data_IF_844545469843
#
_entry.id   IF_844545469843
#
_cell.length_a   1.000
_cell.length_b   1.000
_cell.length_c   1.000
_cell.angle_alpha   90.00
_cell.angle_beta   90.00
_cell.angle_gamma   90.00
#
_symmetry.space_group_name_H-M   'P 1'
#
loop_
_entity.id
_entity.type
_entity.pdbx_description
1 polymer ?
#
# COMPACT_ATOMS: atom_id res chain seq x y z
N UNK A 1 47.02 -28.54 30.54
CA UNK A 1 46.78 -27.62 29.19
C UNK A 1 47.16 -26.04 29.45
N UNK A 2 48.03 -25.55 28.59
CA UNK A 2 47.97 -24.33 28.38
C UNK A 2 46.82 -23.43 28.02
N UNK A 3 46.21 -22.45 28.22
CA UNK A 3 45.17 -21.74 28.21
C UNK A 3 45.65 -20.48 26.98
N UNK A 4 45.22 -20.99 26.09
CA UNK A 4 45.60 -19.91 24.77
C UNK A 4 44.52 -19.00 24.51
N UNK A 5 44.73 -17.84 24.77
CA UNK A 5 44.09 -16.53 24.55
C UNK A 5 43.38 -16.18 23.63
N UNK A 6 41.99 -16.50 23.23
CA UNK A 6 41.23 -16.28 21.91
C UNK A 6 41.01 -15.04 21.84
N UNK A 7 41.40 -14.56 20.55
CA UNK A 7 41.43 -12.92 20.19
C UNK A 7 40.59 -12.55 19.23
N UNK A 8 39.48 -12.15 18.74
CA UNK A 8 38.82 -11.93 17.50
C UNK A 8 38.88 -10.39 17.39
N UNK A 9 38.74 -9.87 16.34
CA UNK A 9 38.80 -8.94 15.59
C UNK A 9 37.06 -8.19 15.74
N UNK A 10 37.47 -6.91 16.18
CA UNK A 10 35.83 -7.01 15.89
C UNK A 10 35.46 -6.13 14.45
N UNK A 11 34.12 -6.10 13.75
CA UNK A 11 33.65 -5.98 12.62
C UNK A 11 33.45 -7.08 11.48
N UNK A 12 33.60 -7.07 10.09
CA UNK A 12 33.10 -7.92 9.25
C UNK A 12 34.05 -7.14 8.26
N UNK A 13 35.19 -8.06 7.81
CA UNK A 13 35.78 -7.29 6.70
C UNK A 13 36.29 -8.63 5.52
N UNK A 14 35.43 -8.15 4.30
CA UNK A 14 35.21 -8.98 3.32
C UNK A 14 36.19 -8.22 2.19
N UNK A 15 37.22 -7.50 2.27
CA UNK A 15 38.15 -6.89 1.45
C UNK A 15 39.34 -7.75 1.33
N UNK A 16 39.51 -9.00 2.27
CA UNK A 16 40.51 -9.53 1.93
C UNK A 16 40.34 -11.44 2.13
N UNK A 17 41.42 -11.87 1.83
CA UNK A 17 40.78 -13.38 1.65
C UNK A 17 40.57 -13.96 2.99
N UNK A 18 39.47 -14.60 2.92
CA UNK A 18 39.08 -15.67 4.53
C UNK A 18 40.56 -16.04 5.02
N UNK A 19 41.56 -16.37 4.84
CA UNK A 19 42.92 -16.97 5.10
C UNK A 19 43.70 -15.31 5.47
N UNK A 20 43.73 -14.67 5.14
CA UNK A 20 44.13 -12.94 5.80
C UNK A 20 43.71 -12.89 6.80
N UNK A 21 42.24 -13.09 7.08
CA UNK A 21 41.45 -12.49 7.63
C UNK A 21 41.27 -13.43 9.11
N UNK A 22 42.59 -13.91 8.96
CA UNK A 22 42.26 -14.53 10.77
C UNK A 22 42.10 -14.36 11.87
N UNK A 23 41.08 -14.85 12.77
CA UNK A 23 40.50 -13.74 14.07
C UNK A 23 39.69 -13.17 13.86
N UNK A 24 39.05 -12.77 12.33
CA UNK A 24 37.72 -11.58 11.81
C UNK A 24 37.20 -12.38 11.37
N UNK A 25 36.16 -11.51 11.08
CA UNK A 25 34.49 -12.21 11.00
C UNK A 25 34.81 -12.09 9.19
N UNK A 26 34.22 -12.54 8.43
CA UNK A 26 34.30 -12.46 6.94
C UNK A 26 32.90 -12.62 6.56
N UNK A 27 31.78 -13.00 7.30
CA UNK A 27 30.26 -12.47 7.47
C UNK A 27 29.75 -12.76 9.37
N UNK A 28 28.25 -11.88 8.95
CA UNK A 28 27.96 -12.03 10.13
C UNK A 28 26.21 -12.01 10.04
N UNK A 29 25.34 -12.47 10.93
CA UNK A 29 23.92 -11.83 10.37
C UNK A 29 23.57 -11.53 11.90
N UNK A 30 22.19 -10.69 12.16
CA UNK A 30 22.01 -10.54 13.65
C UNK A 30 23.07 -10.69 14.44
N UNK A 31 24.32 -9.64 14.57
CA UNK A 31 25.37 -10.23 15.31
C UNK A 31 25.58 -8.38 15.55
N UNK A 32 26.01 -7.52 16.67
CA UNK A 32 26.84 -6.01 15.93
C UNK A 32 27.72 -6.45 17.35
N UNK A 33 28.85 -5.47 16.94
CA UNK A 33 29.80 -5.81 17.41
C UNK A 33 29.99 -4.22 18.71
N UNK A 34 30.07 -4.70 20.16
CA UNK A 34 29.98 -3.61 21.14
C UNK A 34 31.20 -3.85 22.09
N UNK A 35 31.47 -2.73 22.25
CA UNK A 35 33.29 -2.45 22.91
C UNK A 35 33.68 -4.08 22.48
N UNK A 36 34.61 -4.62 20.87
CA UNK A 36 34.84 -5.47 20.71
C UNK A 36 34.94 -7.33 20.56
N UNK A 37 33.18 -6.79 21.17
CA UNK A 37 32.72 -8.33 21.23
C UNK A 37 31.76 -8.25 20.40
N UNK A 38 31.36 -9.67 19.75
CA UNK A 38 30.13 -9.92 18.80
C UNK A 38 29.37 -9.79 19.66
N UNK A 39 27.85 -9.21 20.01
CA UNK A 39 26.92 -9.28 20.46
C UNK A 39 25.07 -10.04 19.78
N UNK A 40 24.82 -10.63 19.92
CA UNK A 40 23.92 -11.09 19.12
C UNK A 40 22.61 -10.11 19.22
N UNK A 41 22.25 -8.89 18.26
CA UNK A 41 20.81 -8.36 18.24
C UNK A 41 19.88 -9.41 17.73
N UNK A 42 18.71 -8.94 19.09
CA UNK A 42 17.48 -9.72 18.62
C UNK A 42 16.79 -9.20 17.52
N UNK A 43 15.76 -10.54 16.72
CA UNK A 43 14.83 -10.27 15.88
C UNK A 43 14.24 -8.86 15.52
N UNK A 44 14.11 -8.46 14.23
CA UNK A 44 12.94 -7.06 14.07
C UNK A 44 11.95 -7.32 14.42
N UNK A 45 11.27 -6.65 15.07
CA UNK A 45 9.62 -6.68 15.23
C UNK A 45 8.68 -5.81 14.62
N UNK A 46 8.03 -5.60 13.58
CA UNK A 46 7.11 -4.88 13.45
C UNK A 46 6.65 -3.74 14.15
N UNK A 47 6.74 -2.38 13.62
CA UNK A 47 6.94 -1.35 14.64
C UNK A 47 5.18 -0.72 13.96
N UNK A 48 4.23 -1.50 13.68
CA UNK A 48 2.94 -1.22 13.70
C UNK A 48 2.60 -2.68 13.08
N UNK A 49 1.31 -2.81 13.56
CA UNK A 49 0.21 -4.13 13.13
C UNK A 49 -0.74 -3.90 11.65
N UNK A 50 -0.47 -2.44 11.08
CA UNK A 50 -1.63 -1.93 10.00
C UNK A 50 0.20 -1.89 9.50
N UNK A 51 -0.45 -1.99 7.76
CA UNK A 51 0.19 -1.94 7.06
C UNK A 51 0.22 -0.86 5.99
N UNK A 52 0.79 -0.32 5.12
CA UNK A 52 0.70 0.72 3.85
C UNK A 52 0.81 0.46 2.32
N UNK A 53 0.30 0.52 1.99
CA UNK A 53 0.12 0.21 0.57
C UNK A 53 1.82 1.24 -0.39
N UNK A 54 2.38 0.44 -1.63
CA UNK A 54 3.64 0.72 -1.69
C UNK A 54 4.70 0.54 -1.20
N UNK A 55 5.80 0.78 -2.10
CA UNK A 55 7.15 0.51 -1.60
C UNK A 55 7.76 1.97 -0.91
N UNK A 56 8.03 2.10 0.34
CA UNK A 56 8.23 3.16 1.49
C UNK A 56 9.73 3.89 0.75
N UNK A 57 9.82 4.83 0.49
CA UNK A 57 10.63 5.98 -0.17
C UNK A 57 11.09 6.93 0.22
N UNK A 58 10.27 7.17 1.90
CA UNK A 58 11.18 8.18 2.32
C UNK A 58 10.16 8.04 3.81
N UNK A 59 11.05 8.38 4.80
CA UNK A 59 10.57 8.61 6.48
C UNK A 59 10.75 9.98 6.68
N UNK A 60 9.97 10.29 7.38
CA UNK A 60 10.07 11.73 8.39
C UNK A 60 9.59 11.58 9.37
N UNK A 61 10.06 11.43 10.76
CA UNK A 61 9.39 11.58 11.91
C UNK A 61 9.27 12.83 13.01
N UNK A 62 8.49 13.42 13.26
CA UNK A 62 8.38 14.63 13.96
C UNK A 62 7.60 14.31 15.47
N UNK A 63 7.70 15.03 16.41
CA UNK A 63 6.81 15.15 17.47
C UNK A 63 6.12 16.66 17.86
N UNK A 64 4.54 16.22 18.10
CA UNK A 64 4.19 17.45 18.54
C UNK A 64 4.33 18.23 19.23
N UNK A 65 4.18 19.45 19.68
CA UNK A 65 3.90 20.50 21.10
C UNK A 65 3.46 19.79 22.03
N UNK A 66 2.49 18.77 22.24
CA UNK A 66 2.06 17.95 22.80
C UNK A 66 2.64 17.12 23.25
N UNK A 67 3.82 16.36 22.68
CA UNK A 67 4.97 15.12 22.61
C UNK A 67 4.37 14.09 22.15
N UNK A 68 3.21 14.02 20.87
CA UNK A 68 2.86 13.23 20.23
C UNK A 68 3.46 12.76 19.63
N UNK A 69 4.32 11.71 19.37
CA UNK A 69 5.46 11.05 18.05
C UNK A 69 4.37 10.99 16.84
N UNK A 70 4.95 11.25 15.56
CA UNK A 70 4.38 11.42 14.42
C UNK A 70 5.59 10.36 13.05
N UNK A 71 5.29 9.56 12.09
CA UNK A 71 6.04 9.42 10.78
C UNK A 71 5.27 9.55 9.80
N UNK A 72 5.92 10.54 9.00
CA UNK A 72 5.63 10.95 7.82
C UNK A 72 6.11 9.64 6.88
N UNK A 73 5.22 8.63 5.68
CA UNK A 73 5.41 8.53 4.92
C UNK A 73 5.64 8.47 3.54
N UNK A 74 6.26 8.37 2.62
CA UNK A 74 6.13 8.57 1.50
C UNK A 74 6.73 7.44 0.48
N UNK A 75 5.67 6.52 -0.09
CA UNK A 75 5.48 5.54 -0.70
C UNK A 75 5.85 5.46 -2.18
N UNK A 76 5.56 4.49 -3.23
CA UNK A 76 5.71 4.88 -4.27
C UNK A 76 3.80 5.08 -5.34
N UNK A 77 2.70 5.49 -4.10
CA UNK A 77 1.85 5.37 -4.64
C UNK A 77 1.42 5.94 -3.77
N UNK A 78 1.60 6.21 -2.28
CA UNK A 78 0.68 7.12 -1.53
C UNK A 78 1.28 7.82 -0.64
N UNK A 79 1.01 8.74 0.69
CA UNK A 79 1.58 9.41 1.43
C UNK A 79 0.47 9.30 2.66
N UNK A 80 1.36 8.80 3.92
CA UNK A 80 0.96 8.27 5.21
C UNK A 80 1.55 9.04 6.22
N UNK A 81 0.45 9.27 7.03
CA UNK A 81 1.34 9.84 8.70
C UNK A 81 0.28 8.58 9.23
N UNK A 82 1.69 7.78 10.31
CA UNK A 82 1.41 7.19 11.02
C UNK A 82 1.61 7.71 12.35
N UNK A 83 0.32 7.44 13.02
CA UNK A 83 0.21 7.62 14.42
C UNK A 83 -0.37 6.52 15.30
N UNK A 84 1.11 6.41 16.14
CA UNK A 84 1.01 4.69 17.18
C UNK A 84 1.00 3.83 16.33
N UNK A 85 0.07 2.64 16.13
CA UNK A 85 -0.02 1.42 15.40
C UNK A 85 -1.19 1.95 13.86
N UNK A 86 -1.44 3.01 13.89
CA UNK A 86 -2.29 3.29 12.69
C UNK A 86 -1.31 3.95 11.47
N UNK A 87 -2.03 3.90 10.25
CA UNK A 87 -1.40 4.78 9.40
C UNK A 87 -2.90 5.16 8.81
N UNK A 88 -3.08 6.52 8.16
CA UNK A 88 -3.96 7.66 7.68
C UNK A 88 -3.25 7.95 6.50
N UNK A 89 -3.83 7.35 5.44
CA UNK A 89 -3.81 7.92 3.77
C UNK A 89 -4.04 9.65 3.87
N UNK A 90 -3.18 10.33 3.65
CA UNK A 90 -3.06 11.99 3.85
C UNK A 90 -3.07 12.47 1.81
N UNK A 91 -2.78 11.35 1.03
CA UNK A 91 -2.79 11.94 -0.18
C UNK A 91 -3.53 12.33 -1.03
N UNK A 92 -3.16 13.65 -1.72
CA UNK A 92 -3.95 14.72 -2.08
C UNK A 92 -4.85 14.36 -3.02
N UNK A 93 -5.80 14.61 -3.54
CA UNK A 93 -6.73 14.44 -4.04
C UNK A 93 -6.36 15.91 -5.41
N UNK A 94 -6.50 15.22 -6.92
CA UNK A 94 -6.09 15.75 -7.80
C UNK A 94 -7.34 16.46 -8.39
N UNK A 95 -8.76 15.70 -8.62
CA UNK A 95 -9.86 16.19 -8.70
C UNK A 95 -11.03 15.46 -8.26
N UNK A 96 -12.43 16.12 -7.92
CA UNK A 96 -13.37 15.58 -7.62
C UNK A 96 -14.57 15.52 -8.92
N UNK A 97 -15.36 14.80 -9.27
CA UNK A 97 -16.33 14.88 -9.91
C UNK A 97 -17.50 15.47 -9.13
N UNK A 98 -18.82 16.02 -10.38
CA UNK A 98 -19.95 15.99 -9.41
C UNK A 98 -20.68 14.97 -9.33
N UNK A 99 -22.03 15.27 -8.26
CA UNK A 99 -22.74 14.03 -8.08
C UNK A 99 -23.35 13.81 -9.39
N UNK A 100 -23.30 12.24 -9.67
CA UNK A 100 -23.94 11.44 -10.74
C UNK A 100 -22.97 11.69 -12.48
N UNK A 101 -21.79 12.40 -11.97
CA UNK A 101 -21.24 12.24 -13.48
C UNK A 101 -20.44 10.94 -13.68
N UNK A 102 -20.30 10.03 -12.62
CA UNK A 102 -19.61 8.59 -12.78
C UNK A 102 -20.88 7.50 -12.48
N UNK A 103 -20.57 6.82 -12.93
CA UNK A 103 -21.60 5.83 -13.53
C UNK A 103 -21.14 4.59 -13.49
N UNK A 104 -21.75 3.17 -13.25
CA UNK A 104 -20.86 1.76 -13.42
C UNK A 104 -22.00 0.71 -14.47
N UNK A 105 -20.88 -0.02 -14.94
CA UNK A 105 -21.64 -1.00 -15.62
C UNK A 105 -20.92 -2.06 -15.69
N UNK A 106 -21.83 -2.97 -15.26
CA UNK A 106 -21.57 -4.89 -14.52
C UNK A 106 -21.46 -5.63 -15.67
N UNK A 107 -21.00 -7.28 -16.21
CA UNK A 107 -20.92 -7.85 -16.66
C UNK A 107 -21.13 -9.36 -16.06
N UNK A 108 -22.03 -9.47 -16.66
CA UNK A 108 -22.16 -11.14 -15.88
C UNK A 108 -21.35 -11.89 -15.35
N UNK A 109 -21.01 -12.67 -14.20
CA UNK A 109 -19.91 -13.25 -14.03
C UNK A 109 -18.29 -12.40 -13.98
N UNK A 110 -18.35 -11.65 -14.41
CA UNK A 110 -17.23 -10.53 -14.37
C UNK A 110 -16.99 -9.99 -12.86
N UNK A 111 -15.97 -9.98 -11.99
CA UNK A 111 -15.84 -8.92 -11.15
C UNK A 111 -15.02 -7.55 -11.93
N UNK A 112 -15.27 -7.46 -12.76
CA UNK A 112 -14.54 -6.19 -13.55
C UNK A 112 -15.46 -5.41 -13.86
N UNK A 113 -15.75 -3.87 -13.24
CA UNK A 113 -16.70 -2.66 -13.22
C UNK A 113 -16.03 -1.86 -14.60
N UNK A 114 -16.85 -1.40 -15.77
CA UNK A 114 -16.61 -0.62 -16.61
C UNK A 114 -17.11 0.84 -15.41
N UNK A 115 -15.97 1.97 -15.27
CA UNK A 115 -17.08 3.29 -15.03
C UNK A 115 -16.82 4.12 -16.27
N UNK A 116 -17.71 4.83 -16.17
CA UNK A 116 -18.13 6.13 -17.00
C UNK A 116 -18.15 7.22 -16.22
N UNK A 117 -16.77 7.84 -16.68
CA UNK A 117 -16.57 9.86 -16.04
C UNK A 117 -16.08 10.45 -17.17
N UNK A 118 -17.08 11.03 -17.84
CA UNK A 118 -16.54 12.50 -18.65
C UNK A 118 -15.24 12.94 -18.66
N UNK A 119 -14.29 12.89 -19.40
CA UNK A 119 -13.09 13.29 -18.84
C UNK A 119 -11.73 13.33 -17.98
N UNK A 120 -12.00 12.01 -17.18
CA UNK A 120 -11.57 11.67 -15.77
C UNK A 120 -9.95 12.10 -15.92
N UNK A 121 -9.39 12.06 -16.76
CA UNK A 121 -7.83 12.40 -16.78
C UNK A 121 -7.10 10.94 -15.87
N UNK A 122 -7.65 9.65 -15.66
CA UNK A 122 -6.97 9.17 -15.15
C UNK A 122 -6.10 8.46 -15.99
N UNK A 123 -5.04 7.89 -15.27
CA UNK A 123 -4.37 6.64 -15.97
C UNK A 123 -4.29 5.20 -15.00
N UNK A 124 -3.92 4.51 -15.72
CA UNK A 124 -3.73 3.29 -15.20
C UNK A 124 -2.50 3.20 -13.42
N UNK A 125 -3.26 2.45 -12.80
CA UNK A 125 -2.60 2.30 -11.50
C UNK A 125 -2.85 3.35 -10.66
N UNK A 126 -3.54 4.40 -10.97
CA UNK A 126 -4.10 5.97 -10.01
C UNK A 126 -5.36 5.31 -8.97
N UNK A 127 -5.40 6.19 -8.03
CA UNK A 127 -6.37 5.51 -7.03
C UNK A 127 -7.82 6.43 -7.64
N UNK A 128 -9.06 6.10 -6.95
CA UNK A 128 -10.14 6.65 -7.04
C UNK A 128 -10.97 6.18 -6.03
N UNK A 129 -11.41 7.00 -4.90
CA UNK A 129 -12.35 6.73 -4.53
C UNK A 129 -14.09 7.15 -4.47
N UNK A 130 -14.97 6.32 -5.07
CA UNK A 130 -16.58 6.74 -4.70
C UNK A 130 -17.37 6.73 -3.49
N UNK A 131 -18.14 7.59 -3.76
CA UNK A 131 -19.08 8.24 -2.70
C UNK A 131 -20.32 7.78 -2.71
N UNK A 132 -21.29 7.91 -2.08
CA UNK A 132 -22.83 8.15 -3.10
C UNK A 132 -23.34 7.24 -3.92
N UNK A 133 -22.77 6.37 -4.21
CA UNK A 133 -22.98 5.21 -5.01
C UNK A 133 -24.14 4.63 -4.48
N UNK A 134 -25.35 4.39 -5.01
CA UNK A 134 -25.98 3.06 -4.90
C UNK A 134 -25.68 1.51 -5.99
N UNK A 135 -26.54 0.74 -5.06
CA UNK A 135 -26.30 -0.78 -5.64
C UNK A 135 -26.62 -1.14 -7.14
N UNK A 136 -25.83 -1.72 -7.92
CA UNK A 136 -26.33 -2.32 -9.07
C UNK A 136 -27.51 -3.11 -9.39
N UNK A 137 -28.23 -3.50 -8.25
CA UNK A 137 -29.71 -4.53 -8.09
C UNK A 137 -29.18 -5.84 -7.64
N UNK A 138 -27.64 -6.38 -7.16
CA UNK A 138 -27.91 -7.69 -7.03
C UNK A 138 -26.10 -7.82 -6.32
N UNK A 139 -25.68 -8.33 -6.69
CA UNK A 139 -24.31 -8.55 -5.49
C UNK A 139 -23.56 -7.03 -5.83
N UNK A 140 -23.77 -6.48 -6.65
CA UNK A 140 -22.59 -5.09 -6.62
C UNK A 140 -23.71 -3.81 -5.91
N UNK A 141 -23.58 -4.37 -4.59
CA UNK A 141 -23.96 -3.20 -3.60
C UNK A 141 -23.21 -1.84 -3.42
N UNK A 142 -24.29 -0.63 -2.74
CA UNK A 142 -23.80 0.06 -2.63
C UNK A 142 -22.31 0.21 -1.68
N UNK A 143 -22.49 -0.95 -0.39
CA UNK A 143 -20.81 -0.88 0.06
C UNK A 143 -19.78 -1.42 -0.91
N UNK A 144 -20.32 -2.48 -1.57
CA UNK A 144 -19.16 -2.84 -2.34
C UNK A 144 -18.91 -1.56 -3.47
N UNK A 145 -19.34 -0.59 -4.27
CA UNK A 145 -18.93 0.73 -4.94
C UNK A 145 -18.58 1.59 -4.10
N UNK A 146 -19.14 2.11 -3.31
CA UNK A 146 -18.68 3.38 -2.14
C UNK A 146 -17.33 3.01 -1.03
N UNK A 147 -16.02 2.52 -1.99
CA UNK A 147 -14.84 2.42 -1.33
C UNK A 147 -13.72 3.14 -2.47
N UNK A 148 -12.28 2.75 -2.02
CA UNK A 148 -11.03 3.20 -2.86
C UNK A 148 -11.14 1.80 -4.06
N UNK A 149 -10.95 2.51 -5.02
CA UNK A 149 -10.37 1.58 -6.12
C UNK A 149 -8.81 2.11 -7.00
N UNK A 150 -8.02 0.73 -7.50
CA UNK A 150 -7.17 1.25 -8.17
C UNK A 150 -7.81 0.75 -9.90
N UNK A 151 -7.55 1.78 -10.52
CA UNK A 151 -7.70 1.81 -11.68
C UNK A 151 -7.18 0.70 -12.96
N UNK A 152 -7.87 0.03 -13.35
CA UNK A 152 -7.28 -1.17 -13.38
C UNK A 152 -6.44 -1.22 -14.94
N UNK A 153 -7.56 -0.60 -15.81
CA UNK A 153 -7.33 -0.60 -17.06
C UNK A 153 -8.27 0.92 -17.94
N UNK A 154 -7.46 1.90 -19.10
CA UNK A 154 -7.97 3.31 -18.90
C UNK A 154 -8.35 2.72 -20.63
N UNK A 155 -10.02 2.54 -21.26
CA UNK A 155 -10.37 2.43 -21.63
C UNK A 155 -10.16 3.49 -22.92
N UNK A 156 -10.92 4.63 -22.60
CA UNK A 156 -10.13 6.01 -23.15
C UNK A 156 -10.80 6.98 -22.09
N UNK A 157 -10.93 8.39 -22.82
CA UNK A 157 -10.99 9.36 -21.67
C UNK A 157 -12.28 9.42 -20.93
N UNK A 158 -13.28 9.20 -21.28
CA UNK A 158 -14.63 9.14 -20.90
C UNK A 158 -14.73 7.50 -19.89
N UNK A 159 -14.12 6.82 -19.99
CA UNK A 159 -14.10 5.66 -19.21
C UNK A 159 -12.60 4.47 -18.40
N UNK A 160 -12.59 3.74 -18.00
CA UNK A 160 -11.79 2.63 -17.28
C UNK A 160 -12.51 1.74 -16.67
N UNK A 161 -11.61 0.87 -15.95
CA UNK A 161 -12.15 -0.09 -15.43
C UNK A 161 -11.73 -0.47 -14.58
N UNK A 162 -12.11 -1.25 -13.07
CA UNK A 162 -11.86 -1.43 -11.58
C UNK A 162 -12.30 -3.02 -11.61
N UNK A 163 -11.94 -2.93 -10.22
CA UNK A 163 -12.00 -4.85 -9.89
C UNK A 163 -12.70 -4.66 -8.59
N UNK A 164 -14.33 -5.08 -8.61
CA UNK A 164 -15.27 -4.87 -7.28
C UNK A 164 -14.90 -6.41 -6.68
N UNK A 165 -14.90 -6.04 -5.79
CA UNK A 165 -14.37 -6.74 -4.18
C UNK A 165 -15.29 -6.33 -3.10
N UNK A 166 -14.76 -6.68 -1.71
CA UNK A 166 -15.74 -6.87 -0.71
C UNK A 166 -15.68 -5.90 -0.25
N UNK A 167 -16.91 -5.23 0.77
CA UNK A 167 -16.86 -4.02 0.69
C UNK A 167 -16.18 -3.86 2.16
N UNK A 168 -15.56 -2.72 2.34
CA UNK A 168 -14.47 -2.86 3.37
C UNK A 168 -13.43 -3.25 3.49
N UNK A 169 -13.04 -4.27 2.19
CA UNK A 169 -11.31 -4.61 2.13
C UNK A 169 -10.46 -3.65 1.72
N UNK A 170 -9.38 -3.56 2.56
CA UNK A 170 -8.41 -2.64 2.07
C UNK A 170 -8.38 -3.12 0.75
N UNK A 171 -7.44 -1.80 0.06
CA UNK A 171 -6.48 -2.36 -1.11
C UNK A 171 -5.10 -2.76 -0.87
N UNK A 172 -4.97 -2.83 0.27
CA UNK A 172 -4.07 -2.87 0.86
C UNK A 172 -3.42 -4.89 1.05
N UNK A 173 -3.58 -5.39 -0.36
CA UNK A 173 -3.29 -6.65 -0.29
C UNK A 173 -1.57 -6.87 -0.94
N UNK A 174 -0.88 -6.54 0.18
CA UNK A 174 0.27 -6.44 0.14
C UNK A 174 0.99 -8.12 0.09
N UNK A 175 1.43 -9.07 -0.60
CA UNK A 175 2.04 -10.06 -0.99
C UNK A 175 3.20 -9.38 -1.21
N UNK A 176 3.93 -9.51 0.30
CA UNK A 176 5.31 -10.53 0.07
C UNK A 176 4.75 -11.84 1.08
N UNK A 177 4.96 -12.83 0.52
CA UNK A 177 4.68 -14.03 1.31
C UNK A 177 3.64 -14.73 1.79
N UNK A 178 2.47 -14.09 2.13
CA UNK A 178 1.17 -13.78 2.52
C UNK A 178 -0.03 -13.37 2.09
N UNK A 179 -0.51 -14.01 1.03
CA UNK A 179 -1.48 -13.34 -0.12
C UNK A 179 -3.06 -13.15 0.81
N UNK A 180 -3.40 -11.90 0.83
CA UNK A 180 -4.92 -11.54 0.76
C UNK A 180 -5.14 -10.99 -0.19
N UNK A 181 -4.81 -11.34 -1.32
CA UNK A 181 -5.77 -10.58 -2.41
C UNK A 181 -7.47 -10.33 -1.73
N UNK A 182 -7.78 -9.15 -2.05
CA UNK A 182 -9.08 -8.39 -1.75
C UNK A 182 -9.88 -9.83 -2.38
N UNK A 183 -10.78 -10.43 -1.99
CA UNK A 183 -11.99 -11.17 -2.48
C UNK A 183 -12.94 -10.83 -3.51
N UNK A 184 -12.78 -10.67 -4.79
CA UNK A 184 -13.46 -9.83 -5.50
C UNK A 184 -14.82 -10.65 -5.73
N UNK A 185 -16.06 -9.39 -6.09
CA UNK A 185 -17.12 -9.36 -6.27
C UNK A 185 -17.84 -9.92 -7.41
N UNK A 186 -17.59 -11.24 -8.47
CA UNK A 186 -18.09 -11.16 -9.63
C UNK A 186 -19.52 -10.58 -9.54
N UNK A 187 -20.34 -9.76 -10.91
CA UNK A 187 -21.51 -9.64 -11.15
C UNK A 187 -22.36 -10.78 -10.97
N UNK A 188 -23.95 -10.63 -10.99
CA UNK A 188 -24.37 -11.35 -11.39
C UNK A 188 -25.75 -10.98 -11.91
N UNK A 189 -26.70 -11.45 -13.24
CA UNK A 189 -27.78 -11.07 -13.83
C UNK A 189 -28.39 -10.34 -13.50
N UNK A 190 -28.68 -9.65 -11.68
CA UNK A 190 -29.46 -9.07 -11.29
C UNK A 190 -28.54 -7.21 -11.33
N UNK A 191 -27.24 -7.62 -11.45
CA UNK A 191 -26.51 -6.18 -11.01
C UNK A 191 -26.18 -5.34 -12.74
N UNK A 192 -27.65 -4.87 -13.28
CA UNK A 192 -28.09 -4.14 -14.21
C UNK A 192 -28.44 -2.46 -13.77
N UNK A 193 -28.09 -2.27 -12.82
CA UNK A 193 -27.93 -0.67 -12.28
C UNK A 193 -26.86 0.11 -12.77
N UNK A 194 -26.76 0.99 -12.77
CA UNK A 194 -25.82 2.28 -13.07
C UNK A 194 -25.14 3.02 -11.64
N UNK A 195 -25.11 2.61 -10.49
CA UNK A 195 -24.80 3.48 -9.67
C UNK A 195 -25.72 4.48 -8.53
N UNK A 196 -26.76 4.67 -9.71
CA UNK A 196 -27.73 5.97 -8.98
C UNK A 196 -27.00 7.38 -10.13
N UNK A 197 -28.02 8.33 -9.23
CA UNK A 197 -27.57 9.82 -9.66
C UNK A 197 -26.43 10.58 -8.53
N UNK A 198 -26.37 10.03 -7.21
CA UNK A 198 -25.46 10.66 -6.46
C UNK A 198 -23.73 10.30 -6.40
N UNK A 199 -23.33 9.47 -7.40
CA UNK A 199 -21.98 9.04 -7.29
C UNK A 199 -21.14 10.02 -7.68
N UNK A 200 -19.94 10.39 -6.41
CA UNK A 200 -19.00 10.95 -6.61
C UNK A 200 -17.46 10.30 -6.65
N UNK A 201 -16.94 10.90 -7.82
CA UNK A 201 -15.33 10.17 -7.74
C UNK A 201 -14.62 11.20 -7.27
N UNK A 202 -13.57 10.63 -6.23
CA UNK A 202 -12.38 11.25 -6.08
C UNK A 202 -11.30 10.82 -6.31
N UNK A 203 -10.24 11.30 -7.39
CA UNK A 203 -8.98 10.99 -7.70
C UNK A 203 -7.96 11.37 -7.15
N UNK A 204 -6.77 10.75 -6.63
CA UNK A 204 -5.88 10.95 -5.88
C UNK A 204 -4.88 11.13 -6.72
N UNK A 205 -3.73 12.10 -6.68
CA UNK A 205 -2.81 12.57 -7.26
C UNK A 205 -2.07 11.44 -8.00
N UNK A 206 -1.92 11.69 -9.24
CA UNK A 206 -1.01 10.58 -9.71
C UNK A 206 0.34 10.22 -8.72
N UNK A 207 0.45 8.77 -8.89
CA UNK A 207 2.10 8.62 -8.61
C UNK A 207 3.36 8.42 -9.37
N UNK A 208 2.75 8.91 -10.32
CA UNK A 208 4.17 9.70 -11.38
C UNK A 208 4.99 10.64 -10.83
N UNK A 209 4.54 10.78 -9.38
CA UNK A 209 5.88 12.11 -8.72
C UNK A 209 6.88 11.26 -8.72
N UNK A 210 7.51 11.30 -9.67
CA UNK A 210 9.04 11.37 -9.15
C UNK A 210 9.59 12.47 -7.96
N UNK A 211 9.95 11.78 -7.02
CA UNK A 211 10.46 13.22 -5.86
C UNK A 211 12.18 12.74 -6.61
#
# INVERSE_FOLDING_TARGET
MPLTKLQFRPGVNRETTSYTNEGGWFDSNNVRFRFGLPEKIGGWAKAASASFLGVCRALHTWVTLEGTPFTGVGTTVKYYIKEGDAYYDITPLRSTTAAGDVTFAAVNTESTLTVTDAGHGAVVDDFVTFAGATTLGGVITAGVLNQEYQITEVVNDNSYKIQARTAGTSIQSITVDGQLSPTLVPANGSDTGNGGASTIGYYQINSGLTI
#
